data_IF_627467802818
#
_entry.id   IF_627467802818
#
_cell.length_a   1.000
_cell.length_b   1.000
_cell.length_c   1.000
_cell.angle_alpha   90.00
_cell.angle_beta   90.00
_cell.angle_gamma   90.00
#
_symmetry.space_group_name_H-M   'P 1'
#
loop_
_entity.id
_entity.type
_entity.pdbx_description
1 polymer ?
#
# COMPACT_ATOMS: atom_id res chain seq x y z
N UNK A 1 0.61 11.61 24.85
CA UNK A 1 -0.87 11.65 23.93
C UNK A 1 -0.47 10.95 22.08
N UNK A 2 0.18 11.55 21.21
CA UNK A 2 0.91 11.44 19.96
C UNK A 2 1.01 9.66 19.48
N UNK A 3 2.67 9.24 21.08
CA UNK A 3 2.95 8.18 20.85
C UNK A 3 1.91 6.93 21.46
N UNK A 4 0.64 7.41 21.86
CA UNK A 4 -0.04 5.78 21.99
C UNK A 4 -1.02 5.26 21.23
N UNK A 5 -1.28 5.96 20.07
CA UNK A 5 -1.73 5.93 18.81
C UNK A 5 -0.64 5.02 17.87
N UNK A 6 -0.02 5.29 18.08
CA UNK A 6 1.52 4.36 17.13
C UNK A 6 1.30 2.86 17.68
N UNK A 7 1.41 2.80 19.16
CA UNK A 7 1.06 1.67 19.77
C UNK A 7 0.09 0.28 19.64
N UNK A 8 -1.13 1.14 19.65
CA UNK A 8 -2.47 0.75 18.80
C UNK A 8 -2.86 0.53 17.06
N UNK A 9 -1.88 0.34 16.57
CA UNK A 9 -1.29 -0.04 14.85
C UNK A 9 -0.57 -1.60 15.32
N UNK A 10 -1.31 -2.28 13.52
CA UNK A 10 -0.09 -3.37 14.22
C UNK A 10 0.96 -3.19 13.55
N UNK A 11 1.90 -3.05 14.21
CA UNK A 11 3.96 -3.06 13.95
C UNK A 11 4.31 -3.62 12.74
N UNK A 12 4.34 -3.39 11.68
CA UNK A 12 5.28 -4.17 10.87
C UNK A 12 7.15 -5.11 11.03
N UNK A 13 6.91 -5.93 11.65
CA UNK A 13 8.25 -6.61 12.12
C UNK A 13 8.13 -6.94 13.47
N UNK A 14 6.74 -6.84 13.90
CA UNK A 14 6.33 -7.32 15.44
C UNK A 14 5.05 -8.49 15.50
N UNK A 15 4.26 -7.62 15.17
CA UNK A 15 2.50 -8.17 14.73
C UNK A 15 2.39 -8.71 13.47
N UNK A 16 3.23 -7.85 12.43
CA UNK A 16 2.81 -8.35 10.91
C UNK A 16 3.78 -9.20 10.59
N UNK A 17 5.00 -9.46 10.73
CA UNK A 17 6.30 -10.24 10.55
C UNK A 17 7.04 -10.47 11.66
N UNK A 18 6.31 -11.02 12.46
CA UNK A 18 7.36 -11.13 13.81
C UNK A 18 8.83 -12.07 13.60
N UNK A 19 9.85 -11.22 13.46
CA UNK A 19 11.28 -11.41 13.31
C UNK A 19 11.91 -12.59 14.54
N UNK A 20 12.22 -13.75 14.61
CA UNK A 20 13.06 -14.52 15.12
C UNK A 20 12.35 -15.10 16.24
N UNK A 21 11.05 -16.05 15.86
CA UNK A 21 10.85 -17.16 16.57
C UNK A 21 11.82 -18.26 16.33
N UNK A 22 12.33 -18.66 17.63
CA UNK A 22 12.96 -19.63 17.51
C UNK A 22 12.71 -20.55 16.63
N UNK A 23 13.60 -21.22 15.40
CA UNK A 23 13.26 -22.43 15.17
C UNK A 23 13.10 -23.25 15.85
N UNK A 24 12.43 -24.31 15.79
CA UNK A 24 11.82 -25.50 16.56
C UNK A 24 13.32 -26.15 16.58
N UNK A 25 13.83 -26.49 17.97
CA UNK A 25 15.14 -27.45 17.76
C UNK A 25 14.84 -28.70 17.11
N UNK A 26 15.33 -28.65 16.05
CA UNK A 26 15.37 -30.26 15.15
C UNK A 26 16.59 -30.69 15.81
N UNK A 27 16.01 -31.64 16.59
CA UNK A 27 16.97 -32.78 16.91
C UNK A 27 17.53 -33.79 15.58
N UNK A 28 18.60 -33.67 15.20
CA UNK A 28 19.10 -33.40 13.92
C UNK A 28 19.55 -35.26 13.31
N UNK A 29 18.40 -35.94 14.03
CA UNK A 29 18.62 -37.12 13.73
C UNK A 29 17.43 -37.67 12.58
N UNK A 30 16.86 -36.39 11.99
CA UNK A 30 15.67 -36.70 10.84
C UNK A 30 16.75 -36.99 9.10
N UNK A 31 17.68 -35.66 9.11
CA UNK A 31 18.13 -35.34 8.27
C UNK A 31 19.07 -36.18 7.50
N UNK A 32 20.08 -36.86 8.23
CA UNK A 32 20.73 -37.75 8.23
C UNK A 32 20.33 -39.28 7.54
N UNK A 33 19.28 -39.57 7.58
CA UNK A 33 18.57 -40.75 6.84
C UNK A 33 17.74 -40.49 5.42
N UNK A 34 17.89 -39.09 5.11
CA UNK A 34 17.06 -38.57 4.42
C UNK A 34 17.94 -38.44 2.99
N UNK A 35 19.27 -37.66 3.56
CA UNK A 35 19.85 -37.71 2.04
C UNK A 35 20.79 -38.80 2.22
N UNK A 36 20.88 -40.23 2.75
CA UNK A 36 20.99 -41.49 2.38
C UNK A 36 23.10 -41.27 3.02
N UNK A 37 23.16 -40.38 3.47
CA UNK A 37 24.80 -40.39 4.40
C UNK A 37 24.77 -41.15 4.95
N UNK A 38 25.22 -42.65 4.88
CA UNK A 38 26.21 -43.29 5.64
C UNK A 38 27.06 -43.08 6.74
N UNK A 39 27.33 -43.45 7.73
CA UNK A 39 29.01 -42.64 8.89
C UNK A 39 30.28 -42.88 8.42
N UNK A 40 30.36 -43.66 7.49
CA UNK A 40 31.38 -44.28 6.90
C UNK A 40 32.59 -43.54 5.83
N UNK A 41 32.03 -42.18 5.40
CA UNK A 41 33.11 -41.39 4.83
C UNK A 41 33.48 -40.47 5.72
N UNK A 42 34.15 -40.25 7.00
CA UNK A 42 34.84 -39.54 7.45
C UNK A 42 36.37 -39.39 7.76
N UNK A 43 36.99 -39.13 6.12
CA UNK A 43 38.13 -39.58 5.99
C UNK A 43 38.11 -38.50 4.67
N UNK A 44 38.68 -37.19 5.04
CA UNK A 44 39.60 -36.45 4.06
C UNK A 44 38.68 -35.09 3.48
N UNK A 45 38.80 -34.27 4.55
CA UNK A 45 38.41 -32.58 4.24
C UNK A 45 39.11 -31.92 5.13
N UNK A 46 40.51 -31.95 5.14
CA UNK A 46 41.07 -30.41 5.28
C UNK A 46 41.69 -29.89 4.38
N UNK A 47 41.52 -28.89 3.48
CA UNK A 47 41.75 -27.90 2.48
C UNK A 47 41.30 -27.15 1.36
N UNK A 48 41.13 -26.32 1.59
CA UNK A 48 40.58 -25.49 0.82
C UNK A 48 39.78 -24.64 0.91
N UNK A 49 39.05 -24.50 2.01
CA UNK A 49 38.29 -23.43 2.28
C UNK A 49 38.85 -21.51 1.60
N UNK A 50 38.78 -21.50 0.46
CA UNK A 50 38.72 -20.19 -0.18
C UNK A 50 38.69 -20.59 -1.39
N UNK A 51 37.51 -20.17 -2.19
CA UNK A 51 37.33 -19.58 -3.14
C UNK A 51 36.15 -19.32 -3.60
N UNK A 52 35.21 -17.88 -4.12
CA UNK A 52 34.05 -17.87 -4.44
C UNK A 52 32.93 -18.85 -4.57
N UNK A 53 33.40 -20.30 -4.67
CA UNK A 53 32.71 -21.45 -5.21
C UNK A 53 31.54 -21.49 -3.76
N UNK A 54 31.97 -21.56 -2.91
CA UNK A 54 31.01 -21.66 -1.07
C UNK A 54 29.71 -20.77 -1.21
N UNK A 55 29.76 -19.92 -1.84
CA UNK A 55 28.22 -18.37 -1.88
C UNK A 55 27.44 -19.09 -3.10
N UNK A 56 27.76 -19.40 -4.08
CA UNK A 56 26.93 -19.79 -5.02
C UNK A 56 26.36 -21.00 -4.40
N UNK A 57 27.47 -21.99 -4.24
CA UNK A 57 26.95 -23.70 -3.49
C UNK A 57 25.92 -23.38 -2.52
N UNK A 58 25.97 -23.02 -1.41
CA UNK A 58 24.89 -22.47 -0.56
C UNK A 58 23.82 -21.83 -1.07
N UNK A 59 24.01 -21.25 -2.47
CA UNK A 59 22.39 -20.38 -2.82
C UNK A 59 21.74 -21.30 -3.64
N UNK A 60 22.75 -22.09 -4.13
CA UNK A 60 21.77 -23.73 -5.50
C UNK A 60 21.60 -24.15 -4.12
N UNK A 61 22.24 -24.63 -3.10
CA UNK A 61 21.91 -25.58 -1.65
C UNK A 61 19.97 -25.08 -1.34
N UNK A 62 20.22 -24.13 -1.11
CA UNK A 62 18.90 -23.03 -0.35
C UNK A 62 18.34 -23.76 -1.66
N UNK A 63 18.25 -22.97 -2.81
CA UNK A 63 17.41 -23.42 -3.85
C UNK A 63 16.75 -24.29 -4.27
N UNK A 64 17.16 -25.62 -3.82
CA UNK A 64 17.57 -26.60 -4.05
C UNK A 64 16.25 -27.07 -2.70
N UNK A 65 16.75 -26.77 -1.82
CA UNK A 65 15.75 -26.98 -0.29
C UNK A 65 14.63 -26.48 -0.32
N UNK A 66 14.00 -25.25 -1.16
CA UNK A 66 13.35 -24.39 -1.30
C UNK A 66 12.28 -25.09 -2.51
N UNK A 67 12.41 -25.97 -3.51
CA UNK A 67 12.11 -26.82 -4.44
C UNK A 67 11.42 -28.23 -3.14
N UNK A 68 12.31 -28.89 -2.85
CA UNK A 68 12.38 -29.74 -2.28
C UNK A 68 11.38 -30.18 -0.75
N UNK A 69 11.38 -28.44 -0.21
CA UNK A 69 10.55 -28.13 0.66
C UNK A 69 8.50 -27.94 0.06
N UNK A 70 8.78 -28.10 -0.79
CA UNK A 70 7.74 -27.51 -1.59
C UNK A 70 7.19 -26.07 -1.07
N UNK A 71 8.10 -25.06 -0.59
CA UNK A 71 7.43 -23.77 -0.33
C UNK A 71 7.01 -23.44 -1.45
N UNK A 72 6.08 -22.41 -1.46
CA UNK A 72 5.52 -21.71 -2.21
C UNK A 72 6.63 -20.29 -2.78
N UNK A 73 7.28 -20.37 -3.97
CA UNK A 73 7.89 -19.14 -4.31
C UNK A 73 7.75 -17.98 -4.09
N UNK A 74 8.31 -17.48 -3.19
CA UNK A 74 8.11 -15.90 -2.62
C UNK A 74 7.50 -15.21 -3.29
N UNK A 75 7.12 -15.48 -4.72
CA UNK A 75 6.17 -14.88 -5.95
C UNK A 75 4.69 -15.31 -5.52
N UNK A 76 4.47 -16.54 -5.09
CA UNK A 76 3.32 -17.76 -4.84
C UNK A 76 2.53 -16.84 -3.39
N UNK A 77 3.25 -15.96 -2.73
CA UNK A 77 3.06 -15.80 -0.85
C UNK A 77 2.84 -14.31 -0.70
N UNK A 78 3.10 -13.60 -2.02
CA UNK A 78 2.93 -11.94 -1.72
C UNK A 78 2.32 -11.35 -3.00
N UNK A 79 0.87 -11.79 -3.08
CA UNK A 79 -0.28 -11.10 -3.89
C UNK A 79 -0.60 -9.45 -3.43
N UNK A 80 0.04 -8.79 -3.73
CA UNK A 80 -0.65 -7.22 -3.42
C UNK A 80 -1.81 -7.33 -4.31
N UNK A 81 -2.51 -6.98 -2.76
CA UNK A 81 -4.05 -6.81 -3.86
C UNK A 81 -4.48 -6.08 -4.66
N UNK A 82 -4.88 -5.47 -5.75
CA UNK A 82 -5.04 -4.77 -6.66
C UNK A 82 -6.16 -3.70 -6.14
N UNK A 83 -6.18 -3.12 -5.61
CA UNK A 83 -7.43 -2.49 -5.06
C UNK A 83 -7.81 -1.19 -6.21
N UNK A 84 -9.01 -1.49 -6.50
CA UNK A 84 -9.57 -0.73 -7.59
C UNK A 84 -9.68 0.91 -6.95
N UNK A 85 -8.91 1.56 -6.89
CA UNK A 85 -8.83 3.62 -6.20
C UNK A 85 -9.31 4.40 -7.20
N UNK A 86 -10.10 4.66 -6.64
CA UNK A 86 -10.54 6.13 -7.68
C UNK A 86 -9.38 6.96 -8.00
N UNK A 87 -8.64 7.52 -8.93
CA UNK A 87 -8.06 7.87 -9.73
C UNK A 87 -8.23 9.34 -9.99
N UNK A 88 -7.06 10.02 -10.23
CA UNK A 88 -7.44 11.25 -10.52
C UNK A 88 -8.08 11.92 -11.61
N UNK A 89 -8.20 11.01 -12.95
CA UNK A 89 -8.88 10.99 -13.77
C UNK A 89 -10.54 10.87 -13.74
N UNK A 90 -10.70 9.91 -12.58
CA UNK A 90 -12.62 9.51 -12.27
C UNK A 90 -13.04 10.74 -11.35
N UNK A 91 -11.79 11.30 -11.04
CA UNK A 91 -12.50 12.70 -10.17
C UNK A 91 -12.24 13.55 -11.17
N UNK A 92 -11.64 13.97 -11.77
CA UNK A 92 -11.79 15.07 -13.12
C UNK A 92 -13.08 14.86 -13.68
N UNK A 93 -13.13 14.07 -14.19
CA UNK A 93 -13.98 13.22 -15.33
C UNK A 93 -15.46 14.13 -14.07
N UNK A 94 -15.57 13.73 -13.08
CA UNK A 94 -16.85 13.71 -11.83
C UNK A 94 -17.10 14.84 -12.13
N UNK A 95 -16.00 15.72 -11.31
CA UNK A 95 -15.95 17.32 -11.46
C UNK A 95 -16.80 17.91 -12.73
N UNK A 96 -16.08 17.76 -13.70
CA UNK A 96 -16.04 18.35 -15.08
C UNK A 96 -17.59 17.90 -15.68
N UNK A 97 -17.99 16.87 -15.06
CA UNK A 97 -19.84 16.23 -14.99
C UNK A 97 -20.64 17.16 -14.62
N UNK A 98 -20.36 17.03 -13.12
CA UNK A 98 -20.95 17.86 -11.65
C UNK A 98 -21.32 19.22 -11.93
N UNK A 99 -20.24 19.82 -11.83
CA UNK A 99 -19.78 21.21 -11.69
C UNK A 99 -20.85 21.92 -12.26
N UNK A 100 -20.97 22.03 -13.88
CA UNK A 100 -21.74 22.93 -14.72
C UNK A 100 -23.16 22.93 -14.42
N UNK A 101 -23.75 22.27 -13.52
CA UNK A 101 -25.05 22.06 -12.52
C UNK A 101 -25.55 22.92 -11.79
N UNK A 102 -23.99 23.36 -11.07
CA UNK A 102 -24.21 24.06 -9.72
C UNK A 102 -24.13 25.79 -10.06
N UNK A 103 -25.47 26.52 -9.71
CA UNK A 103 -25.92 28.08 -10.06
C UNK A 103 -24.80 28.42 -8.57
N UNK A 104 -24.13 28.06 -7.46
CA UNK A 104 -23.56 28.14 -6.26
C UNK A 104 -22.26 27.36 -5.68
N UNK A 105 -21.47 27.93 -5.77
CA UNK A 105 -20.17 27.53 -5.13
C UNK A 105 -20.06 25.66 -4.12
N UNK A 106 -19.91 24.57 -4.06
CA UNK A 106 -20.12 23.97 -3.63
C UNK A 106 -18.95 23.35 -2.76
N UNK A 107 -19.41 22.50 -2.03
CA UNK A 107 -17.98 22.02 -1.32
C UNK A 107 -17.30 21.12 -1.88
N UNK A 108 -15.76 20.95 -2.03
CA UNK A 108 -15.08 20.12 -2.49
C UNK A 108 -15.27 18.68 -2.42
N UNK A 109 -15.76 18.08 -1.17
CA UNK A 109 -16.14 16.96 -0.87
C UNK A 109 -17.39 16.26 -1.54
N UNK A 110 -18.20 16.85 -2.15
CA UNK A 110 -20.07 16.91 -3.06
C UNK A 110 -19.38 15.80 -3.79
N UNK A 111 -17.93 16.36 -5.03
CA UNK A 111 -17.20 15.27 -5.85
C UNK A 111 -16.83 13.84 -5.70
N UNK A 112 -17.20 13.67 -4.03
CA UNK A 112 -16.27 12.29 -4.26
C UNK A 112 -17.00 11.02 -4.76
N UNK A 113 -17.04 10.34 -4.33
CA UNK A 113 -17.74 8.83 -4.74
C UNK A 113 -18.55 8.62 -3.75
N UNK A 114 -19.81 8.65 -4.03
CA UNK A 114 -21.07 7.74 -3.42
C UNK A 114 -20.34 6.41 -3.27
N UNK A 115 -19.82 6.30 -2.26
CA UNK A 115 -19.62 4.97 -1.25
C UNK A 115 -19.84 3.93 -1.83
N UNK A 116 -19.78 3.48 -3.12
CA UNK A 116 -20.83 2.31 -3.33
C UNK A 116 -20.24 1.34 -2.54
N UNK A 117 -21.60 0.74 -2.38
CA UNK A 117 -21.73 0.07 -0.83
C UNK A 117 -21.10 -1.25 -1.30
N UNK A 118 -20.48 -1.88 0.04
CA UNK A 118 -20.22 -3.48 0.27
C UNK A 118 -18.65 -3.61 -0.70
N UNK A 119 -17.31 -3.22 -0.13
CA UNK A 119 -17.11 -4.23 0.79
C UNK A 119 -16.09 -3.85 1.62
N UNK A 120 -16.87 -4.47 2.76
CA UNK A 120 -16.42 -4.71 4.17
C UNK A 120 -14.61 -4.91 4.49
N UNK A 121 -13.98 -4.09 4.34
CA UNK A 121 -12.66 -4.80 4.38
C UNK A 121 -11.61 -3.47 4.74
N UNK A 122 -10.58 -4.05 5.60
CA UNK A 122 -9.15 -3.47 6.12
C UNK A 122 -9.39 -2.13 5.26
N UNK A 123 -9.44 -2.28 4.00
CA UNK A 123 -8.88 -0.91 3.10
C UNK A 123 -10.03 0.12 2.80
N UNK A 124 -11.02 0.32 3.64
CA UNK A 124 -12.12 1.25 3.47
C UNK A 124 -11.06 3.26 3.80
N UNK A 125 -10.59 2.95 5.07
CA UNK A 125 -10.05 4.50 5.15
C UNK A 125 -9.05 4.71 4.04
N UNK A 126 -8.40 3.67 3.73
CA UNK A 126 -7.08 4.36 2.78
C UNK A 126 -7.82 4.24 0.96
N UNK A 127 -9.46 3.72 0.88
CA UNK A 127 -10.04 3.92 -0.40
C UNK A 127 -10.56 5.41 -0.24
N UNK A 128 -10.78 6.01 0.66
CA UNK A 128 -11.55 7.54 1.06
C UNK A 128 -10.19 8.56 1.10
N UNK A 129 -9.07 8.00 1.77
CA UNK A 129 -8.03 8.66 1.58
C UNK A 129 -7.69 9.32 0.51
N UNK A 130 -7.34 7.92 -0.78
CA UNK A 130 -7.14 7.88 -2.18
C UNK A 130 -7.98 8.57 -2.77
N UNK A 131 -9.33 8.51 -2.56
CA UNK A 131 -10.71 9.23 -3.20
C UNK A 131 -10.44 11.01 -3.07
N UNK A 132 -10.49 11.09 -1.78
CA UNK A 132 -9.98 12.38 -1.04
C UNK A 132 -8.67 12.99 -1.91
N UNK A 133 -7.46 12.77 -2.02
CA UNK A 133 -6.57 12.82 -2.56
C UNK A 133 -6.45 13.01 -4.02
N UNK A 134 -7.06 12.15 -4.84
CA UNK A 134 -7.31 12.53 -6.04
C UNK A 134 -8.18 13.49 -6.61
N UNK A 135 -9.67 13.29 -5.84
CA UNK A 135 -10.64 15.00 -5.74
C UNK A 135 -9.92 16.24 -5.80
N UNK A 136 -8.76 16.23 -4.55
CA UNK A 136 -7.98 17.52 -4.79
C UNK A 136 -7.06 17.66 -5.55
N UNK A 137 -6.37 16.52 -6.04
CA UNK A 137 -5.22 17.08 -7.00
C UNK A 137 -6.14 17.28 -8.41
N UNK A 138 -7.29 16.14 -8.77
CA UNK A 138 -7.84 16.67 -9.87
C UNK A 138 -8.43 18.07 -9.80
N UNK A 139 -9.00 18.86 -8.73
CA UNK A 139 -9.52 20.08 -8.49
C UNK A 139 -8.16 21.26 -8.92
N UNK A 140 -6.77 20.97 -8.04
CA UNK A 140 -6.13 22.04 -8.53
C UNK A 140 -5.40 21.76 -10.10
N UNK A 141 -5.34 20.71 -10.57
CA UNK A 141 -5.36 20.62 -12.33
C UNK A 141 -6.03 21.29 -13.13
N UNK A 142 -7.79 21.87 -12.45
CA UNK A 142 -8.49 22.33 -12.97
C UNK A 142 -8.59 23.75 -12.88
N UNK A 143 -8.04 24.02 -11.81
CA UNK A 143 -7.69 25.37 -11.50
C UNK A 143 -6.97 25.79 -11.91
N UNK A 144 -5.97 25.08 -12.31
CA UNK A 144 -4.26 25.66 -12.92
C UNK A 144 -5.10 26.24 -14.10
N UNK A 145 -5.88 25.17 -14.77
CA UNK A 145 -6.16 25.51 -16.23
C UNK A 145 -7.12 26.52 -16.62
N UNK A 146 -7.69 27.02 -15.26
CA UNK A 146 -8.55 27.84 -15.29
C UNK A 146 -9.97 27.28 -15.78
N UNK A 147 -10.59 25.73 -15.64
CA UNK A 147 -11.61 25.39 -15.71
C UNK A 147 -12.45 25.92 -14.29
N UNK A 148 -11.64 26.54 -13.08
CA UNK A 148 -12.68 26.35 -11.73
C UNK A 148 -12.15 26.98 -11.43
N UNK A 149 -12.52 27.50 -10.25
CA UNK A 149 -12.08 27.87 -8.89
C UNK A 149 -12.41 27.49 -7.74
N UNK A 150 -11.21 27.80 -6.60
CA UNK A 150 -11.02 26.93 -5.58
C UNK A 150 -11.39 27.84 -4.37
N UNK A 151 -11.62 28.11 -3.63
CA UNK A 151 -12.16 29.32 -2.27
C UNK A 151 -11.74 28.11 -0.66
N UNK A 152 -10.68 29.00 -0.42
CA UNK A 152 -10.43 27.91 1.33
C UNK A 152 -10.16 29.73 2.51
N UNK A 153 -11.57 29.47 3.24
CA UNK A 153 -11.22 30.54 4.31
C UNK A 153 -10.41 30.82 5.34
N UNK A 154 -9.45 29.90 5.84
CA UNK A 154 -8.80 30.00 6.63
C UNK A 154 -7.47 28.25 6.31
N UNK A 155 -6.61 27.83 6.95
CA UNK A 155 -6.34 26.90 7.22
C UNK A 155 -6.79 25.82 7.44
N UNK A 156 -6.99 24.17 6.48
CA UNK A 156 -8.17 23.61 6.95
C UNK A 156 -9.16 23.81 7.03
N UNK A 157 -9.67 24.56 6.75
CA UNK A 157 -11.31 24.82 6.23
C UNK A 157 -11.60 24.56 5.06
N UNK A 158 -12.80 24.05 4.96
CA UNK A 158 -13.74 23.14 3.74
C UNK A 158 -12.85 24.17 2.61
N UNK A 159 -12.84 23.68 1.55
CA UNK A 159 -12.38 24.15 0.12
C UNK A 159 -13.69 24.00 -0.42
N UNK A 160 -14.25 25.38 -0.77
CA UNK A 160 -15.34 25.37 -2.12
C UNK A 160 -14.61 25.32 -3.57
N UNK A 161 -15.68 24.94 -3.88
CA UNK A 161 -15.24 24.94 -6.26
C UNK A 161 -16.37 25.56 -6.93
N UNK A 162 -16.43 26.50 -7.65
CA UNK A 162 -16.83 27.17 -8.22
C UNK A 162 -16.73 27.26 -10.08
N UNK A 163 -17.70 27.23 -11.04
CA UNK A 163 -17.53 27.45 -12.32
C UNK A 163 -16.22 28.89 -12.68
N UNK A 164 -15.70 28.77 -13.35
CA UNK A 164 -14.84 29.95 -14.12
C UNK A 164 -15.43 31.33 -13.71
N UNK A 165 -15.53 32.14 -13.32
CA UNK A 165 -15.79 33.25 -13.49
C UNK A 165 -17.11 33.36 -12.41
N UNK A 166 -16.93 32.45 -11.62
CA UNK A 166 -18.13 32.85 -10.35
C UNK A 166 -17.37 33.95 -9.12
N UNK A 167 -16.11 33.95 -9.28
CA UNK A 167 -15.14 34.88 -8.63
C UNK A 167 -15.80 36.19 -7.65
N UNK A 168 -16.75 36.97 -8.30
CA UNK A 168 -17.62 37.92 -8.03
C UNK A 168 -18.57 37.64 -6.69
N UNK A 169 -19.30 36.47 -6.50
CA UNK A 169 -20.01 36.45 -5.71
C UNK A 169 -19.80 35.43 -4.40
N UNK A 170 -18.37 35.75 -4.16
CA UNK A 170 -18.33 34.69 -2.93
C UNK A 170 -18.14 35.64 -1.48
N UNK A 171 -18.23 36.63 -1.59
CA UNK A 171 -18.52 38.07 -0.37
C UNK A 171 -20.35 38.06 -0.15
N UNK A 172 -21.57 37.19 -0.55
CA UNK A 172 -22.59 37.18 -0.30
C UNK A 172 -22.94 36.26 0.38
N UNK A 173 -22.98 35.55 1.24
CA UNK A 173 -23.32 34.35 2.01
C UNK A 173 -22.18 33.82 3.48
N UNK A 174 -22.69 34.96 4.39
CA UNK A 174 -22.65 34.76 5.84
C UNK A 174 -24.17 34.48 6.26
N UNK A 175 -24.33 33.07 6.33
CA UNK A 175 -24.96 32.61 7.88
C UNK A 175 -24.68 31.02 7.94
#
# INVERSE_FOLDING_TARGET
MAADWLEQQPQLGRDVFARGQAEVAWEGQGARRALGLTADDDEMLDAELADDAGRDDLTALLRACLVALRLPSYADVFQLQRLPFWTVADARARITRLLPAQTKPVLLNWFLPEDRVEEAGSSQPLRRKAALAATLIASLELARSGSLTLQQRAFLQPIKVGEAGLTKNWHQGSD
#
